data_IF_446598508298
#
_entry.id   IF_446598508298
#
_cell.length_a   1.000
_cell.length_b   1.000
_cell.length_c   1.000
_cell.angle_alpha   90.00
_cell.angle_beta   90.00
_cell.angle_gamma   90.00
#
_symmetry.space_group_name_H-M   'P 1'
#
loop_
_entity.id
_entity.type
_entity.pdbx_description
1 polymer ?
#
# COMPACT_ATOMS: atom_id res chain seq x y z
N UNK A 1 -40.80 -7.45 11.02
CA UNK A 1 -41.13 -6.54 10.24
C UNK A 1 -39.69 -6.52 8.77
N UNK A 2 -39.96 -6.29 7.65
CA UNK A 2 -38.92 -6.85 6.92
C UNK A 2 -38.39 -5.15 6.47
N UNK A 3 -37.28 -5.25 6.80
CA UNK A 3 -36.89 -4.15 6.57
C UNK A 3 -36.68 -3.41 5.26
N UNK A 4 -37.15 -2.14 4.96
CA UNK A 4 -37.84 -1.26 3.62
C UNK A 4 -36.01 -1.11 3.06
N UNK A 5 -35.81 -1.75 1.82
CA UNK A 5 -34.63 -1.54 1.15
C UNK A 5 -34.55 -0.42 -0.35
N UNK A 6 -33.57 -0.20 -0.38
CA UNK A 6 -33.95 0.71 -1.80
C UNK A 6 -34.80 2.42 -1.50
N UNK A 7 -34.76 2.66 -0.34
CA UNK A 7 -35.09 3.68 0.11
C UNK A 7 -34.97 5.13 -0.64
N UNK A 8 -33.92 5.34 -1.03
CA UNK A 8 -33.49 6.63 -2.01
C UNK A 8 -33.58 6.18 -3.09
N UNK A 9 -33.49 7.27 -3.98
CA UNK A 9 -33.71 7.53 -5.88
C UNK A 9 -32.65 8.31 -6.00
N UNK A 10 -31.67 7.94 -7.39
CA UNK A 10 -30.56 8.45 -7.63
C UNK A 10 -30.80 10.41 -7.82
N UNK A 11 -31.98 10.63 -7.95
CA UNK A 11 -32.38 12.30 -8.00
C UNK A 11 -32.93 12.92 -6.58
N UNK A 12 -33.15 12.12 -5.22
CA UNK A 12 -33.01 12.21 -4.20
C UNK A 12 -31.79 12.30 -3.34
N UNK A 13 -30.13 11.52 -4.20
CA UNK A 13 -29.41 11.64 -3.54
C UNK A 13 -28.83 12.93 -4.04
N UNK A 14 -29.09 13.44 -5.50
CA UNK A 14 -28.57 14.32 -6.23
C UNK A 14 -28.75 16.05 -5.10
N UNK A 15 -29.98 15.71 -5.06
CA UNK A 15 -30.66 17.02 -4.32
C UNK A 15 -30.93 17.11 -3.14
N UNK A 16 -30.24 16.14 -2.19
CA UNK A 16 -30.07 16.39 -0.88
C UNK A 16 -28.79 17.06 -0.98
N UNK A 17 -28.44 18.15 0.23
CA UNK A 17 -27.44 19.05 0.27
C UNK A 17 -27.50 19.15 1.95
N UNK A 18 -28.64 18.73 2.70
CA UNK A 18 -28.25 19.15 4.12
C UNK A 18 -27.21 18.27 4.99
N UNK A 19 -26.61 18.25 5.48
CA UNK A 19 -25.91 17.56 6.45
C UNK A 19 -26.27 16.71 7.23
N UNK A 20 -25.68 15.64 6.72
CA UNK A 20 -26.60 13.74 7.93
C UNK A 20 -26.08 12.56 7.35
N UNK A 21 -26.76 12.05 7.98
CA UNK A 21 -26.87 10.24 7.75
C UNK A 21 -28.29 10.23 7.14
N UNK A 22 -28.62 9.53 6.15
CA UNK A 22 -29.49 9.52 5.16
C UNK A 22 -29.38 7.77 4.46
N UNK A 23 -29.97 6.70 5.33
CA UNK A 23 -30.77 5.51 5.44
C UNK A 23 -30.93 5.12 3.84
N UNK A 24 -30.76 4.28 3.41
CA UNK A 24 -31.07 3.58 1.86
C UNK A 24 -31.40 2.27 2.51
N UNK A 25 -31.34 1.74 3.26
CA UNK A 25 -31.59 0.44 3.83
C UNK A 25 -30.20 -0.96 3.70
N UNK A 26 -30.41 -1.70 4.56
CA UNK A 26 -29.42 -2.79 5.01
C UNK A 26 -27.79 -2.39 5.28
N UNK A 27 -28.34 -1.50 5.93
CA UNK A 27 -27.11 -0.80 6.63
C UNK A 27 -26.26 0.46 5.78
N UNK A 28 -26.96 0.79 4.52
CA UNK A 28 -26.15 1.58 3.51
C UNK A 28 -26.86 2.91 3.60
N UNK A 29 -25.77 4.01 3.63
CA UNK A 29 -26.38 5.25 4.03
C UNK A 29 -25.69 6.19 3.05
N UNK A 30 -26.04 6.85 2.85
CA UNK A 30 -25.52 8.65 2.21
C UNK A 30 -25.51 9.31 3.34
N UNK A 31 -24.04 9.62 3.15
CA UNK A 31 -23.48 10.70 4.71
C UNK A 31 -23.10 11.69 3.64
N UNK A 32 -23.79 13.37 4.44
CA UNK A 32 -23.25 14.65 3.46
C UNK A 32 -22.44 14.87 5.06
N UNK A 33 -21.23 15.79 4.57
CA UNK A 33 -20.51 16.42 5.69
C UNK A 33 -21.32 17.67 5.90
N UNK A 34 -20.65 18.49 6.94
CA UNK A 34 -21.02 20.27 7.06
C UNK A 34 -20.31 21.06 5.61
N UNK A 35 -19.28 20.74 5.22
CA UNK A 35 -18.88 20.88 3.92
C UNK A 35 -19.47 20.82 2.60
N UNK A 36 -21.00 20.23 2.69
CA UNK A 36 -21.32 19.53 1.91
C UNK A 36 -20.55 17.92 0.88
N UNK A 37 -19.85 17.24 1.32
CA UNK A 37 -19.15 16.24 0.97
C UNK A 37 -20.09 15.21 0.71
N UNK A 38 -20.30 14.04 -0.27
CA UNK A 38 -21.57 12.99 0.01
C UNK A 38 -20.62 12.12 -0.41
N UNK A 39 -20.53 11.01 0.48
CA UNK A 39 -20.51 9.65 0.25
C UNK A 39 -20.94 8.70 0.68
N UNK A 40 -20.85 7.97 0.68
CA UNK A 40 -21.49 5.87 0.97
C UNK A 40 -20.87 5.64 1.88
N UNK A 41 -21.48 5.01 3.13
CA UNK A 41 -21.32 4.49 4.27
C UNK A 41 -21.96 3.38 4.51
N UNK A 42 -21.23 2.05 4.73
CA UNK A 42 -21.80 0.82 5.09
C UNK A 42 -21.77 0.72 6.51
N UNK A 43 -23.23 0.88 7.39
CA UNK A 43 -23.13 0.53 8.97
C UNK A 43 -23.55 -1.11 9.32
N UNK A 44 -23.04 -1.09 9.69
CA UNK A 44 -23.02 -2.71 10.29
C UNK A 44 -22.67 -2.65 12.11
N UNK A 45 -23.24 -4.07 12.32
CA UNK A 45 -22.93 -4.63 13.37
C UNK A 45 -22.23 -5.61 13.56
N UNK A 46 -21.26 -5.85 14.64
CA UNK A 46 -20.30 -7.35 14.73
C UNK A 46 -19.90 -7.01 16.18
N UNK A 47 -20.18 -8.56 16.71
CA UNK A 47 -19.71 -9.03 18.28
C UNK A 47 -20.42 -7.84 19.23
N UNK A 48 -21.84 -7.58 18.89
CA UNK A 48 -22.33 -6.39 19.90
C UNK A 48 -21.44 -5.22 19.38
N UNK A 49 -20.78 -4.69 18.84
CA UNK A 49 -20.11 -3.19 18.54
C UNK A 49 -20.74 -2.40 17.50
N UNK A 50 -21.22 -1.25 17.48
CA UNK A 50 -21.35 -0.50 15.59
C UNK A 50 -20.10 -0.11 15.18
N UNK A 51 -20.32 -0.22 13.99
CA UNK A 51 -18.88 -0.51 12.77
C UNK A 51 -19.28 0.54 11.43
N UNK A 52 -18.47 1.08 10.64
CA UNK A 52 -19.19 2.01 9.40
C UNK A 52 -17.73 1.38 8.80
N UNK A 53 -18.06 1.38 7.56
CA UNK A 53 -17.19 1.39 6.35
C UNK A 53 -16.96 2.29 5.29
N UNK A 54 -16.26 2.72 4.68
CA UNK A 54 -16.87 3.90 3.91
C UNK A 54 -17.07 3.43 2.32
N UNK A 55 -17.55 3.38 1.38
CA UNK A 55 -17.74 2.49 0.44
C UNK A 55 -17.16 3.67 -1.09
N UNK A 56 -17.34 5.03 -0.81
CA UNK A 56 -16.35 5.84 -1.65
C UNK A 56 -17.20 6.93 -1.81
N UNK A 57 -17.16 8.13 -2.46
CA UNK A 57 -17.50 9.17 -2.41
C UNK A 57 -18.54 9.00 -3.87
N UNK A 58 -19.76 9.94 -3.48
CA UNK A 58 -21.02 9.65 -4.47
C UNK A 58 -20.33 10.13 -6.04
N UNK A 59 -19.91 11.11 -6.02
CA UNK A 59 -18.97 11.58 -7.53
C UNK A 59 -18.67 10.60 -8.36
N UNK A 60 -17.73 9.14 -7.34
CA UNK A 60 -17.62 8.33 -8.16
C UNK A 60 -18.40 6.61 -8.28
N UNK A 61 -19.08 7.19 -7.07
CA UNK A 61 -19.91 5.64 -6.69
C UNK A 61 -21.13 5.91 -6.96
N UNK A 62 -21.98 5.81 -7.58
CA UNK A 62 -23.49 5.64 -8.19
C UNK A 62 -24.01 5.02 -6.95
N UNK A 63 -25.59 5.21 -6.95
CA UNK A 63 -26.33 4.29 -5.45
C UNK A 63 -26.41 3.20 -5.87
N UNK A 64 -26.18 2.65 -7.33
CA UNK A 64 -26.53 0.87 -7.70
C UNK A 64 -24.83 0.39 -7.21
N UNK A 65 -23.96 0.89 -7.57
CA UNK A 65 -22.78 0.36 -7.33
C UNK A 65 -22.44 0.76 -5.52
N UNK A 66 -23.18 1.68 -4.99
CA UNK A 66 -22.88 1.32 -3.54
C UNK A 66 -24.10 0.40 -3.07
N UNK A 67 -24.77 0.02 -3.64
CA UNK A 67 -25.71 -1.01 -3.01
C UNK A 67 -25.33 -2.56 -3.49
N UNK A 68 -24.75 -2.72 -4.24
CA UNK A 68 -23.86 -4.01 -4.65
C UNK A 68 -22.53 -4.22 -3.67
N UNK A 69 -21.96 -3.06 -3.61
CA UNK A 69 -20.38 -2.64 -2.19
C UNK A 69 -21.30 -2.93 -1.16
N UNK A 70 -22.20 -2.74 -0.73
CA UNK A 70 -23.14 -2.91 1.03
C UNK A 70 -23.37 -4.18 0.93
N UNK A 71 -24.03 -5.00 -0.56
CA UNK A 71 -24.49 -6.54 -0.38
C UNK A 71 -23.40 -7.07 -0.68
N UNK A 72 -22.17 -6.89 -0.57
CA UNK A 72 -20.75 -7.54 -0.89
C UNK A 72 -20.65 -7.49 0.77
N UNK A 73 -20.41 -6.33 1.10
CA UNK A 73 -19.68 -6.53 2.63
C UNK A 73 -21.21 -7.20 3.64
N UNK A 74 -22.21 -7.30 3.39
CA UNK A 74 -23.25 -7.91 3.71
C UNK A 74 -22.84 -9.75 3.74
N UNK A 75 -22.23 -9.97 2.58
CA UNK A 75 -22.18 -11.35 2.62
C UNK A 75 -21.02 -11.84 3.62
N UNK A 76 -19.68 -11.24 3.55
CA UNK A 76 -18.68 -11.20 4.34
C UNK A 76 -19.01 -11.41 5.83
N UNK A 77 -20.02 -10.31 6.41
CA UNK A 77 -20.52 -10.48 7.71
C UNK A 77 -21.59 -11.48 8.27
N UNK A 78 -21.52 -12.27 6.82
CA UNK A 78 -22.56 -14.10 7.06
C UNK A 78 -21.87 -14.74 7.49
N UNK A 79 -20.85 -14.60 6.78
CA UNK A 79 -19.61 -15.56 6.72
C UNK A 79 -19.21 -15.28 8.33
N UNK A 80 -19.10 -14.44 8.95
CA UNK A 80 -18.43 -13.68 10.00
C UNK A 80 -16.83 -12.87 9.79
N UNK A 81 -17.17 -12.41 8.93
CA UNK A 81 -15.91 -11.92 8.79
C UNK A 81 -16.33 -10.42 8.97
N UNK A 82 -15.50 -9.41 9.56
CA UNK A 82 -15.66 -7.93 9.23
C UNK A 82 -15.18 -7.18 8.07
N UNK A 83 -15.70 -6.47 7.60
CA UNK A 83 -15.39 -6.52 6.20
C UNK A 83 -14.60 -5.03 6.09
N UNK A 84 -14.66 -4.35 7.31
CA UNK A 84 -13.68 -3.66 7.20
C UNK A 84 -12.28 -4.14 7.60
N UNK A 85 -12.18 -5.12 8.07
CA UNK A 85 -10.58 -5.60 8.58
C UNK A 85 -10.37 -6.26 7.35
N UNK A 86 -11.45 -7.06 6.86
CA UNK A 86 -11.11 -7.85 5.23
C UNK A 86 -10.57 -6.62 4.13
N UNK A 87 -10.81 -5.72 3.81
CA UNK A 87 -10.71 -4.36 3.40
C UNK A 87 -9.24 -3.75 3.71
N UNK A 88 -9.18 -3.95 4.82
CA UNK A 88 -7.61 -3.04 4.84
C UNK A 88 -6.11 -4.15 5.08
N UNK A 89 -6.83 -5.42 5.24
CA UNK A 89 -5.79 -6.56 5.07
C UNK A 89 -5.82 -6.93 3.34
N UNK A 90 -6.51 -6.57 2.98
CA UNK A 90 -6.59 -6.09 1.17
C UNK A 90 -5.54 -5.21 0.60
N UNK A 91 -5.85 -3.83 1.54
CA UNK A 91 -4.73 -2.59 1.19
C UNK A 91 -3.70 -2.97 1.64
N UNK A 92 -3.32 -3.77 3.28
CA UNK A 92 -2.09 -3.80 3.15
C UNK A 92 -1.05 -5.14 2.49
N UNK A 93 -2.00 -6.45 1.96
CA UNK A 93 -1.37 -7.25 1.25
C UNK A 93 -0.70 -6.35 -0.17
N UNK A 94 -1.42 -5.94 -0.80
CA UNK A 94 -1.30 -4.81 -1.49
C UNK A 94 -0.01 -3.83 -1.64
N UNK A 95 -0.44 -3.31 -0.51
CA UNK A 95 1.22 -2.15 -0.41
C UNK A 95 2.06 -3.59 0.27
N UNK A 96 2.49 -4.28 0.67
CA UNK A 96 3.37 -5.53 0.64
C UNK A 96 3.45 -5.68 -0.46
N UNK A 97 2.81 -6.47 -1.91
CA UNK A 97 3.15 -6.50 -2.87
C UNK A 97 3.82 -5.82 -3.36
N UNK A 98 3.61 -4.63 -4.03
CA UNK A 98 3.89 -3.08 -4.43
C UNK A 98 5.54 -3.05 -4.00
N UNK A 99 5.56 -3.07 -2.50
CA UNK A 99 6.80 -3.30 -1.94
C UNK A 99 7.95 -4.55 -2.39
N UNK A 100 7.15 -5.26 -2.70
CA UNK A 100 8.07 -6.35 -3.13
C UNK A 100 8.47 -6.52 -4.72
N UNK A 101 7.72 -5.46 -5.46
CA UNK A 101 8.39 -5.43 -6.68
C UNK A 101 9.38 -4.11 -6.89
N UNK A 102 9.60 -3.50 -5.94
CA UNK A 102 10.78 -2.18 -5.75
C UNK A 102 11.95 -3.10 -5.91
N UNK A 103 12.81 -2.50 -6.91
CA UNK A 103 13.60 -2.96 -7.47
C UNK A 103 15.01 -2.71 -6.71
N UNK A 104 16.20 -3.69 -6.47
CA UNK A 104 17.11 -3.24 -5.05
C UNK A 104 17.50 -1.50 -5.41
N UNK A 105 18.24 -1.13 -6.44
CA UNK A 105 18.51 0.18 -7.12
C UNK A 105 17.53 1.38 -6.77
N UNK A 106 15.80 0.97 -6.81
CA UNK A 106 14.81 2.08 -6.36
C UNK A 106 15.05 1.86 -5.07
N UNK A 107 15.44 0.86 -4.06
CA UNK A 107 15.68 0.65 -2.82
C UNK A 107 16.41 1.70 -2.36
N UNK A 108 17.28 0.77 -2.85
CA UNK A 108 19.43 1.90 -2.38
C UNK A 108 19.02 3.04 -2.74
N UNK A 109 18.37 3.81 -3.37
CA UNK A 109 18.35 5.13 -3.83
C UNK A 109 17.46 5.74 -3.44
N UNK A 110 16.37 5.52 -2.50
CA UNK A 110 15.29 5.67 -1.96
C UNK A 110 15.55 6.05 -0.39
N UNK A 111 17.02 4.49 -0.26
CA UNK A 111 17.43 4.60 1.50
C UNK A 111 18.57 6.14 1.15
N UNK A 112 19.24 6.05 0.47
CA UNK A 112 20.22 7.46 0.09
C UNK A 112 19.44 8.57 0.44
N UNK A 113 18.53 8.81 -0.29
CA UNK A 113 18.36 9.78 -0.33
C UNK A 113 17.59 10.33 1.13
N UNK A 114 16.50 9.27 1.87
CA UNK A 114 16.32 9.44 3.33
C UNK A 114 17.46 9.72 3.93
N UNK A 115 18.35 9.25 4.04
CA UNK A 115 19.38 9.53 5.25
C UNK A 115 20.28 10.47 4.89
N UNK A 116 20.45 11.03 3.38
CA UNK A 116 21.48 12.19 3.64
C UNK A 116 21.54 13.15 4.27
N UNK A 117 20.43 13.91 4.75
CA UNK A 117 20.31 14.83 5.72
C UNK A 117 21.15 14.59 6.92
N UNK A 118 20.94 13.26 7.42
CA UNK A 118 21.43 12.88 8.88
C UNK A 118 22.85 12.19 8.75
N UNK A 119 23.85 12.76 7.44
CA UNK A 119 25.09 12.40 7.54
C UNK A 119 25.77 13.65 7.69
N UNK A 120 26.69 13.40 8.95
CA UNK A 120 27.95 14.08 8.87
C UNK A 120 28.85 14.81 7.81
N UNK A 121 29.21 14.20 6.63
CA UNK A 121 29.96 14.28 5.43
C UNK A 121 29.03 14.16 4.02
N UNK A 122 28.34 15.25 3.68
CA UNK A 122 27.89 14.85 2.20
C UNK A 122 28.85 13.68 1.46
N UNK A 123 30.35 13.51 1.06
CA UNK A 123 30.84 12.36 0.81
C UNK A 123 30.33 11.15 0.62
N UNK A 124 29.65 11.26 1.94
CA UNK A 124 29.53 9.43 2.26
C UNK A 124 28.45 8.95 1.41
N UNK A 125 27.13 10.08 0.70
CA UNK A 125 26.36 9.81 0.25
C UNK A 125 26.68 9.29 -1.21
N UNK A 126 27.91 10.41 -1.61
CA UNK A 126 28.36 9.68 -2.66
C UNK A 126 29.13 8.49 -3.06
N UNK A 127 29.78 8.43 -2.08
CA UNK A 127 30.46 7.04 -1.90
C UNK A 127 29.69 5.75 -2.36
N UNK A 128 28.73 5.88 -1.11
CA UNK A 128 27.44 4.70 -1.42
C UNK A 128 26.94 4.19 -2.35
N UNK A 129 26.39 5.71 -3.20
CA UNK A 129 25.99 5.50 -4.28
C UNK A 129 26.92 5.20 -5.27
N UNK A 130 28.15 5.51 -5.13
CA UNK A 130 29.14 4.84 -6.17
C UNK A 130 29.44 3.91 -5.88
N UNK A 131 29.83 3.53 -4.95
CA UNK A 131 29.39 1.69 -4.61
C UNK A 131 28.85 0.57 -5.32
N UNK A 132 27.32 1.39 -4.86
CA UNK A 132 26.48 0.42 -4.99
C UNK A 132 26.42 0.30 -6.82
N UNK A 133 26.50 1.23 -7.17
CA UNK A 133 26.08 1.49 -8.90
C UNK A 133 27.36 0.47 -9.40
N UNK A 134 28.43 0.79 -9.10
CA UNK A 134 29.58 0.67 -9.32
C UNK A 134 30.06 -1.51 -9.42
N UNK A 135 29.68 -1.83 -8.38
CA UNK A 135 29.66 -3.41 -7.50
C UNK A 135 28.26 -4.14 -7.80
N UNK A 136 27.38 -3.68 -7.41
CA UNK A 136 26.03 -4.41 -6.81
C UNK A 136 24.96 -4.29 -7.90
N UNK A 137 24.68 -3.13 -8.57
CA UNK A 137 23.32 -2.42 -9.37
C UNK A 137 23.66 -3.42 -10.91
N UNK A 138 25.09 -4.13 -11.43
CA UNK A 138 25.27 -4.50 -12.41
C UNK A 138 25.06 -6.32 -12.28
N UNK A 139 24.30 -6.53 -10.99
CA UNK A 139 24.33 -7.89 -10.59
C UNK A 139 22.59 -8.19 -10.03
N UNK A 140 22.21 -7.18 -9.20
CA UNK A 140 21.28 -7.27 -8.49
C UNK A 140 20.22 -6.16 -8.48
N UNK A 141 20.94 -4.83 -9.57
CA UNK A 141 19.76 -3.97 -9.29
C UNK A 141 18.71 -3.80 -9.87
N UNK A 142 18.25 -4.47 -10.89
CA UNK A 142 17.36 -4.50 -11.96
C UNK A 142 16.12 -5.28 -10.68
N UNK A 143 16.86 -6.37 -9.92
CA UNK A 143 15.81 -7.58 -9.41
C UNK A 143 15.12 -7.09 -8.26
N UNK A 144 13.45 -7.13 -7.74
CA UNK A 144 12.98 -6.82 -7.22
C UNK A 144 13.57 -7.38 -5.65
N UNK A 145 13.94 -6.61 -4.97
CA UNK A 145 14.04 -7.15 -3.42
C UNK A 145 14.08 -8.28 -2.51
N UNK A 146 12.77 -8.67 -2.83
CA UNK A 146 12.20 -10.03 -2.62
C UNK A 146 12.66 -10.83 -2.83
N UNK A 147 13.44 -11.21 -3.93
CA UNK A 147 14.17 -12.25 -4.83
C UNK A 147 15.33 -11.94 -4.53
N UNK A 148 16.05 -10.97 -3.82
CA UNK A 148 17.18 -11.16 -3.29
C UNK A 148 17.66 -11.87 -2.01
N UNK A 149 18.35 -13.38 -2.54
CA UNK A 149 18.83 -14.24 -1.87
C UNK A 149 20.45 -14.21 -1.20
N UNK A 150 20.86 -14.85 -0.51
CA UNK A 150 22.27 -15.15 -0.31
C UNK A 150 23.06 -15.75 -1.38
N UNK A 151 22.52 -16.19 -1.83
CA UNK A 151 23.32 -17.00 -3.42
C UNK A 151 23.85 -15.41 -4.45
N UNK A 152 22.65 -14.66 -4.33
CA UNK A 152 22.82 -13.77 -5.18
C UNK A 152 24.16 -12.69 -4.68
N UNK A 153 23.61 -12.41 -2.99
CA UNK A 153 24.42 -11.76 -2.68
C UNK A 153 26.44 -12.22 -2.29
N UNK A 154 26.27 -13.68 -2.39
CA UNK A 154 27.79 -14.71 -2.27
C UNK A 154 28.21 -13.80 -3.90
N UNK A 155 27.37 -13.74 -5.21
CA UNK A 155 27.42 -13.74 -6.32
C UNK A 155 28.02 -12.01 -6.56
N UNK A 156 27.63 -11.12 -5.91
CA UNK A 156 28.09 -9.78 -6.10
C UNK A 156 29.70 -9.77 -5.71
N UNK A 157 29.62 -10.60 -4.44
CA UNK A 157 31.07 -10.52 -3.68
C UNK A 157 32.32 -11.14 -4.05
N UNK A 158 31.81 -12.29 -4.98
CA UNK A 158 32.31 -13.25 -5.42
C UNK A 158 32.88 -12.91 -7.01
N UNK A 159 32.32 -11.42 -7.37
CA UNK A 159 32.78 -11.03 -8.95
C UNK A 159 34.35 -10.78 -8.93
N UNK A 160 34.78 -10.92 -10.37
CA UNK A 160 36.49 -10.65 -10.49
C UNK A 160 36.19 -8.67 -10.93
N UNK A 161 37.27 -8.26 -10.36
CA UNK A 161 37.58 -6.64 -10.37
C UNK A 161 38.60 -6.72 -11.85
N UNK A 162 38.84 -5.77 -12.01
CA UNK A 162 39.57 -5.56 -13.03
C UNK A 162 41.20 -6.11 -13.66
N UNK A 163 41.43 -6.76 -12.22
CA UNK A 163 42.71 -7.36 -11.75
C UNK A 163 42.93 -8.90 -12.31
N UNK A 164 41.21 -9.70 -12.42
CA UNK A 164 40.94 -10.83 -12.29
C UNK A 164 40.51 -11.48 -10.84
N UNK A 165 41.25 -10.57 -9.75
CA UNK A 165 40.72 -10.98 -8.61
C UNK A 165 39.67 -10.57 -7.82
N UNK A 166 39.28 -12.12 -6.91
CA UNK A 166 37.67 -11.74 -5.99
C UNK A 166 37.72 -10.38 -5.75
N UNK A 167 36.28 -9.55 -6.10
CA UNK A 167 36.20 -8.74 -5.28
C UNK A 167 36.27 -8.45 -3.61
N UNK A 168 35.60 -9.16 -2.92
CA UNK A 168 36.37 -9.26 -1.82
C UNK A 168 37.66 -9.50 -1.12
N UNK A 169 38.37 -10.18 -2.34
CA UNK A 169 39.74 -9.94 -1.96
C UNK A 169 40.66 -8.71 -2.15
N UNK A 170 40.56 -8.41 -3.12
CA UNK A 170 40.82 -6.92 -3.41
C UNK A 170 40.88 -5.72 -3.04
N UNK A 171 39.30 -5.66 -2.37
CA UNK A 171 38.40 -4.80 -1.68
C UNK A 171 38.04 -4.87 -0.90
N UNK A 172 38.74 -5.44 0.02
CA UNK A 172 38.11 -5.93 1.50
C UNK A 172 36.93 -5.55 2.07
N UNK A 173 37.64 -3.60 2.65
CA UNK A 173 36.64 -2.98 3.37
C UNK A 173 35.36 -2.53 2.52
N UNK A 174 35.27 -2.44 1.05
CA UNK A 174 34.40 -2.03 0.16
C UNK A 174 33.65 -2.96 0.05
N UNK A 175 34.36 -4.84 0.13
CA UNK A 175 33.16 -5.56 -0.14
C UNK A 175 32.66 -5.60 1.28
N UNK A 176 33.13 -5.91 2.59
CA UNK A 176 32.28 -6.02 4.11
C UNK A 176 31.23 -4.47 4.37
N UNK A 177 31.58 -2.69 3.61
CA UNK A 177 30.83 -2.32 3.47
C UNK A 177 29.01 -2.65 2.70
N UNK A 178 29.46 -3.34 1.77
CA UNK A 178 28.04 -4.00 0.55
C UNK A 178 27.74 -5.17 1.06
N UNK A 179 28.50 -5.91 2.19
CA UNK A 179 27.95 -7.17 2.74
C UNK A 179 26.84 -6.29 3.83
N UNK A 180 27.50 -5.21 4.98
CA UNK A 180 26.69 -4.94 6.44
C UNK A 180 25.84 -3.81 5.47
#
# INVERSE_FOLDING_TARGET
>A
MARLMCKLSAKEVEKKVAPGLYGDGGGLTLQITKAGVKSWLFRYMIDGKARGMGLGPVHTISLAEARQRATEARKLLLDGIDPLEAKNQRKTAAALAKTRLMTFDECASAYIEAHRPSWKNAKHADQWTNTITRYVSPIIGSLPVGNIDTALIVKVLSQKDDTGMQFWQSKNETASRVRG
#
